data_IF_867124821097
#
_entry.id   IF_867124821097
#
_cell.length_a   1.000
_cell.length_b   1.000
_cell.length_c   1.000
_cell.angle_alpha   90.00
_cell.angle_beta   90.00
_cell.angle_gamma   90.00
#
_symmetry.space_group_name_H-M   'P 1'
#
loop_
_entity.id
_entity.type
_entity.pdbx_description
1 polymer ?
#
# COMPACT_ATOMS: atom_id res chain seq x y z
N UNK A 1 -8.61 6.82 3.52
CA UNK A 1 -10.22 6.29 2.64
C UNK A 1 -11.13 7.48 2.61
N UNK A 2 -11.80 8.32 3.54
CA UNK A 2 -12.70 9.11 2.96
C UNK A 2 -12.53 10.00 2.04
N UNK A 3 -11.07 10.66 2.12
CA UNK A 3 -11.05 11.65 0.84
C UNK A 3 -10.78 10.82 -0.61
N UNK A 4 -10.26 9.23 -0.43
CA UNK A 4 -10.44 8.63 -1.40
C UNK A 4 -11.77 8.19 -2.56
N UNK A 5 -12.47 8.08 -1.26
CA UNK A 5 -14.08 8.05 -1.94
C UNK A 5 -14.44 8.80 -2.32
N UNK A 6 -14.16 10.73 -2.09
CA UNK A 6 -14.64 11.45 -2.39
C UNK A 6 -14.17 11.88 -3.63
N UNK A 7 -12.77 11.31 -3.37
CA UNK A 7 -11.98 11.97 -4.71
C UNK A 7 -12.86 11.12 -6.19
N UNK A 8 -13.09 9.94 -6.27
CA UNK A 8 -13.44 8.48 -7.27
C UNK A 8 -12.56 8.70 -8.13
N UNK A 9 -12.01 8.09 -7.33
CA UNK A 9 -10.78 7.73 -9.20
C UNK A 9 -10.65 7.00 -10.02
N UNK A 10 -10.57 7.21 -10.82
CA UNK A 10 -10.47 6.12 -12.09
C UNK A 10 -9.64 5.04 -12.14
N UNK A 11 -8.55 4.78 -11.46
CA UNK A 11 -7.22 4.24 -11.30
C UNK A 11 -6.88 4.47 -10.53
N UNK A 12 -5.83 3.39 -9.63
CA UNK A 12 -5.17 3.68 -7.85
C UNK A 12 -3.89 3.27 -8.56
N UNK A 13 -2.58 4.29 -7.97
CA UNK A 13 -1.00 4.12 -8.13
C UNK A 13 -0.88 3.57 -7.11
N UNK A 14 -0.32 2.63 -6.65
CA UNK A 14 0.83 2.25 -5.55
C UNK A 14 2.03 2.21 -5.50
N UNK A 15 2.76 3.26 -5.27
CA UNK A 15 4.35 3.53 -4.73
C UNK A 15 4.40 2.57 -3.32
N UNK A 16 4.36 1.40 -3.70
CA UNK A 16 4.69 0.20 -2.85
C UNK A 16 6.34 0.08 -2.28
N UNK A 17 6.69 1.08 -1.57
CA UNK A 17 7.83 0.34 -0.28
C UNK A 17 7.18 -0.39 0.51
N UNK A 18 8.46 -0.94 1.01
CA UNK A 18 7.84 -2.15 1.73
C UNK A 18 9.25 -1.87 3.02
N UNK A 19 9.58 -0.55 3.33
CA UNK A 19 10.63 -0.23 4.23
C UNK A 19 10.14 0.09 5.31
N UNK A 20 8.57 0.45 5.18
CA UNK A 20 7.93 0.10 6.51
C UNK A 20 7.48 -1.00 7.34
N UNK A 21 8.32 -2.39 6.64
CA UNK A 21 8.11 -3.65 7.38
C UNK A 21 8.59 -3.55 8.58
N UNK A 22 8.19 -4.39 9.36
CA UNK A 22 9.28 -5.57 10.39
C UNK A 22 10.20 -6.05 10.14
N UNK A 23 11.61 -5.46 10.67
CA UNK A 23 13.14 -5.71 10.66
C UNK A 23 13.33 -4.97 8.90
N UNK A 24 12.98 -4.18 8.46
CA UNK A 24 13.65 -3.06 7.70
C UNK A 24 14.49 -2.53 8.28
N UNK A 25 15.97 -2.60 7.85
CA UNK A 25 16.63 -1.37 8.06
C UNK A 25 16.82 -0.30 8.00
N UNK A 26 16.50 0.52 7.41
CA UNK A 26 15.72 1.69 6.69
C UNK A 26 14.91 2.52 7.36
N UNK A 27 13.80 1.63 7.40
CA UNK A 27 12.48 2.03 7.99
C UNK A 27 12.03 2.15 9.39
N UNK A 28 13.07 0.92 9.91
CA UNK A 28 12.79 0.69 11.66
C UNK A 28 10.90 0.80 11.51
N UNK A 29 10.33 0.63 11.29
CA UNK A 29 8.62 0.76 12.00
C UNK A 29 8.50 -0.87 11.54
N UNK A 30 7.22 -0.94 12.34
CA UNK A 30 6.63 -2.36 12.86
C UNK A 30 5.09 -2.68 11.97
N UNK A 31 5.20 -2.66 10.78
CA UNK A 31 4.19 -2.70 9.65
C UNK A 31 4.22 -4.31 9.43
N UNK A 32 3.22 -4.90 9.86
CA UNK A 32 3.50 -6.19 9.78
C UNK A 32 2.80 -6.54 7.82
N UNK A 33 2.98 -7.78 7.08
CA UNK A 33 2.37 -8.21 6.38
C UNK A 33 1.38 -8.25 5.94
N UNK A 34 0.69 -8.72 7.41
CA UNK A 34 -1.07 -8.33 7.33
C UNK A 34 -1.99 -7.10 7.17
N UNK A 35 -0.79 -6.22 7.64
CA UNK A 35 -1.54 -4.97 7.73
C UNK A 35 -1.38 -4.10 6.08
N UNK A 36 -0.16 -4.87 5.32
CA UNK A 36 0.03 -4.30 3.61
C UNK A 36 -1.26 -4.84 3.48
N UNK A 37 -1.38 -6.24 3.30
CA UNK A 37 -2.76 -7.01 2.95
C UNK A 37 -3.77 -6.35 3.23
N UNK A 38 -4.81 -5.91 4.64
CA UNK A 38 -5.61 -4.67 4.83
C UNK A 38 -5.76 -3.45 3.82
N UNK A 39 -4.16 -2.91 3.94
CA UNK A 39 -4.26 -1.88 3.03
C UNK A 39 -4.96 -1.55 1.73
N UNK A 40 -3.98 -2.91 0.76
CA UNK A 40 -4.64 -3.16 -0.20
C UNK A 40 -5.79 -3.98 -0.79
N UNK A 41 -6.21 -4.59 0.36
CA UNK A 41 -7.80 -4.78 0.65
C UNK A 41 -8.71 -3.62 0.67
N UNK A 42 -8.53 -2.46 1.33
CA UNK A 42 -9.41 -1.25 1.42
C UNK A 42 -9.37 -0.50 -0.01
N UNK A 43 -7.81 -0.51 -0.91
CA UNK A 43 -7.50 -0.09 -2.27
C UNK A 43 -8.77 -0.58 -2.89
N UNK A 44 -9.00 -2.06 -3.07
CA UNK A 44 -9.75 -2.30 -3.71
C UNK A 44 -11.39 -2.09 -4.12
N UNK A 45 -12.03 -1.43 -2.67
CA UNK A 45 -13.32 -0.91 -2.80
C UNK A 45 -13.05 0.56 -3.52
N UNK A 46 -12.22 1.03 -4.37
CA UNK A 46 -12.10 2.34 -5.42
C UNK A 46 -11.64 1.70 -7.14
N UNK A 47 -12.16 2.63 -7.67
CA UNK A 47 -11.75 2.48 -9.30
C UNK A 47 -12.36 1.12 -9.84
N UNK A 48 -13.27 -0.06 -9.25
CA UNK A 48 -13.71 -0.93 -9.57
C UNK A 48 -12.17 -1.80 -9.25
N UNK A 49 -11.61 -2.12 -8.56
CA UNK A 49 -10.51 -2.59 -8.23
C UNK A 49 -9.40 -2.57 -9.34
N UNK A 50 -9.35 -1.18 -10.09
CA UNK A 50 -8.52 -1.16 -11.08
C UNK A 50 -7.07 -0.38 -9.81
N UNK A 51 -6.49 -1.51 -9.86
CA UNK A 51 -4.68 -0.87 -8.98
C UNK A 51 -3.77 -1.41 -9.72
N UNK A 52 -2.95 -0.69 -10.01
CA UNK A 52 -1.31 -0.84 -10.04
C UNK A 52 -0.14 -0.66 -9.03
N UNK A 53 0.41 -1.81 -8.16
CA UNK A 53 0.99 -1.64 -7.61
C UNK A 53 2.45 -1.18 -7.93
N UNK A 54 3.52 -0.54 -7.71
CA UNK A 54 4.83 -0.51 -8.27
C UNK A 54 5.61 -0.71 -6.97
N UNK A 55 7.00 -1.81 -7.38
CA UNK A 55 7.80 -1.59 -5.57
C UNK A 55 8.58 -0.89 -6.29
N UNK A 56 8.81 -0.42 -4.66
CA UNK A 56 9.87 1.26 -5.04
C UNK A 56 10.55 0.55 -3.70
N UNK A 57 10.77 0.48 -2.79
CA UNK A 57 11.80 0.05 -1.63
C UNK A 57 11.64 -1.17 -0.55
N UNK A 58 12.56 -1.83 0.20
CA UNK A 58 12.05 -2.32 0.83
C UNK A 58 13.94 -3.28 0.91
N UNK A 59 14.35 -3.32 1.96
CA UNK A 59 15.81 -4.00 2.17
C UNK A 59 15.91 -5.14 2.85
N UNK A 60 14.85 -5.37 3.48
CA UNK A 60 14.80 -6.80 4.48
C UNK A 60 14.16 -8.02 3.26
N UNK A 61 15.21 -8.83 3.24
CA UNK A 61 14.98 -9.97 1.77
C UNK A 61 14.25 -11.58 2.84
#
# INVERSE_FOLDING_TARGET
MPIAYEFNPELVLISSGFDAAVGDPLGEYKVCAGTFALMTYQLLGLAGGRIIAVLEGGMHL
#
